data_IF_342822854554
#
_entry.id   IF_342822854554
#
_cell.length_a   1.000
_cell.length_b   1.000
_cell.length_c   1.000
_cell.angle_alpha   90.00
_cell.angle_beta   90.00
_cell.angle_gamma   90.00
#
_symmetry.space_group_name_H-M   'P 1'
#
loop_
_entity.id
_entity.type
_entity.pdbx_description
1 polymer ?
#
# COMPACT_ATOMS: atom_id res chain seq x y z
N UNK A 1 -18.95 9.46 -7.98
CA UNK A 1 -18.93 9.44 -6.62
C UNK A 1 -17.76 10.12 -6.08
N UNK A 2 -16.76 10.39 -5.37
CA UNK A 2 -15.87 11.55 -4.89
C UNK A 2 -14.67 10.71 -4.17
N UNK A 3 -13.81 10.83 -4.20
CA UNK A 3 -12.11 10.04 -4.08
C UNK A 3 -11.94 10.63 -2.45
N UNK A 4 -12.89 11.81 -2.09
CA UNK A 4 -12.08 12.41 -0.96
C UNK A 4 -12.25 11.49 0.14
N UNK A 5 -13.76 10.63 0.69
CA UNK A 5 -14.24 10.51 2.16
C UNK A 5 -13.07 9.21 1.37
N UNK A 6 -12.73 8.03 0.50
CA UNK A 6 -11.66 6.88 0.26
C UNK A 6 -10.34 7.83 0.99
N UNK A 7 -9.83 8.76 0.02
CA UNK A 7 -8.42 8.90 0.97
C UNK A 7 -8.15 9.70 1.96
N UNK A 8 -9.26 10.23 2.83
CA UNK A 8 -9.16 10.23 4.45
C UNK A 8 -8.73 9.45 4.82
N UNK A 9 -9.88 8.57 4.34
CA UNK A 9 -10.11 6.86 5.67
C UNK A 9 -8.36 6.21 5.33
N UNK A 10 -7.79 6.17 3.93
CA UNK A 10 -6.62 5.75 4.04
C UNK A 10 -5.66 6.42 4.36
N UNK A 11 -5.82 7.63 4.75
CA UNK A 11 -4.57 8.68 5.40
C UNK A 11 -4.62 8.14 7.13
N UNK A 12 -6.10 8.58 7.38
CA UNK A 12 -6.34 7.81 8.47
C UNK A 12 -5.75 6.57 9.12
N UNK A 13 -5.90 5.45 8.03
CA UNK A 13 -5.14 3.90 8.55
C UNK A 13 -4.07 4.23 8.81
N UNK A 14 -3.17 5.11 7.49
CA UNK A 14 -1.93 4.78 7.29
C UNK A 14 -1.43 5.67 8.96
N UNK A 15 -1.99 6.76 9.43
CA UNK A 15 -1.30 7.54 10.51
C UNK A 15 -1.76 6.51 11.79
N UNK A 16 -2.90 6.10 11.87
CA UNK A 16 -3.09 4.72 12.68
C UNK A 16 -1.70 4.01 13.19
N UNK A 17 -2.08 3.16 11.96
CA UNK A 17 -0.68 2.34 11.38
C UNK A 17 0.92 2.17 12.00
N UNK A 18 1.34 3.26 11.43
CA UNK A 18 2.49 4.30 11.99
C UNK A 18 2.75 4.64 13.26
N UNK A 19 1.61 5.09 14.15
CA UNK A 19 1.41 5.64 15.51
C UNK A 19 1.81 4.05 16.27
N UNK A 20 0.86 2.85 15.85
CA UNK A 20 1.08 1.53 16.49
C UNK A 20 2.76 1.08 16.54
N UNK A 21 2.85 1.13 14.89
CA UNK A 21 4.15 0.16 14.87
C UNK A 21 5.82 1.43 15.34
N UNK A 22 4.79 2.06 15.63
CA UNK A 22 6.24 3.30 16.34
C UNK A 22 6.89 2.97 17.86
N UNK A 23 5.68 1.47 18.38
CA UNK A 23 5.50 1.07 19.90
C UNK A 23 6.23 0.29 20.43
N UNK A 24 7.37 0.78 20.97
CA UNK A 24 8.34 -0.56 21.24
C UNK A 24 7.97 -2.43 21.84
N UNK A 25 6.71 -1.81 22.29
CA UNK A 25 6.06 -3.54 22.51
C UNK A 25 4.88 -3.56 22.42
N UNK A 26 3.94 -3.36 20.84
CA UNK A 26 2.42 -3.69 20.48
C UNK A 26 2.08 -5.02 20.56
N UNK A 27 1.01 -5.42 21.48
CA UNK A 27 0.29 -6.20 21.29
C UNK A 27 0.22 -7.17 19.94
N UNK A 28 0.39 -8.23 19.36
CA UNK A 28 -0.04 -9.35 17.87
C UNK A 28 -1.32 -8.43 17.86
N UNK A 29 -2.08 -8.29 18.51
CA UNK A 29 -3.72 -8.20 18.33
C UNK A 29 -3.60 -6.41 17.64
N UNK A 30 -3.04 -5.94 18.05
CA UNK A 30 -3.18 -4.32 18.01
C UNK A 30 -2.61 -3.95 16.69
N UNK A 31 -1.25 -4.46 16.81
CA UNK A 31 -0.60 -4.73 14.81
C UNK A 31 -1.04 -5.22 14.12
N UNK A 32 -1.63 -6.62 14.29
CA UNK A 32 -2.53 -7.24 13.04
C UNK A 32 -3.90 -6.09 12.82
N UNK A 33 -4.65 -5.63 13.53
CA UNK A 33 -5.94 -4.91 13.57
C UNK A 33 -5.32 -3.34 12.53
N UNK A 34 -4.24 -2.91 12.89
CA UNK A 34 -4.28 -1.54 12.44
C UNK A 34 -3.44 -1.81 10.89
N UNK A 35 -2.53 -3.17 10.88
CA UNK A 35 -3.00 -3.90 9.49
C UNK A 35 -3.99 -4.11 8.47
N UNK A 36 -4.93 -4.76 8.96
CA UNK A 36 -6.21 -4.90 8.52
C UNK A 36 -7.11 -3.84 8.08
N UNK A 37 -7.02 -2.80 8.84
CA UNK A 37 -7.50 -1.69 8.87
C UNK A 37 -6.94 -0.92 7.56
N UNK A 38 -5.46 -0.58 7.32
CA UNK A 38 -4.73 0.02 5.87
C UNK A 38 -5.07 -0.93 5.05
N UNK A 39 -5.57 -2.53 4.96
CA UNK A 39 -5.50 -2.88 3.63
C UNK A 39 -7.50 -3.03 3.43
N UNK A 40 -8.16 -2.58 4.37
CA UNK A 40 -9.41 -2.59 4.13
C UNK A 40 -9.46 -0.95 2.89
N UNK A 41 -8.80 0.05 3.72
CA UNK A 41 -8.80 1.21 3.44
C UNK A 41 -8.22 1.84 1.99
N UNK A 42 -7.14 0.75 2.01
CA UNK A 42 -6.48 0.60 0.19
C UNK A 42 -7.36 0.23 -0.90
N UNK A 43 -8.55 -1.12 -0.22
CA UNK A 43 -9.42 -1.43 -1.60
C UNK A 43 -10.39 -0.64 -1.49
N UNK A 44 -11.00 0.11 -0.48
CA UNK A 44 -11.89 1.27 -0.53
C UNK A 44 -11.48 1.96 -1.19
N UNK A 45 -10.28 2.82 -1.53
CA UNK A 45 -9.38 3.94 -2.03
C UNK A 45 -9.66 3.81 -3.53
N UNK A 46 -8.88 2.39 -3.56
CA UNK A 46 -9.01 1.71 -4.82
C UNK A 46 -10.21 1.75 -5.81
N UNK A 47 -11.31 0.76 -5.36
CA UNK A 47 -12.61 0.89 -5.68
C UNK A 47 -13.05 2.28 -6.37
N UNK A 48 -13.04 3.38 -5.15
CA UNK A 48 -13.17 4.67 -5.80
C UNK A 48 -12.42 5.16 -6.89
N UNK A 49 -11.17 5.02 -6.99
CA UNK A 49 -10.59 5.71 -8.46
C UNK A 49 -10.85 4.47 -9.35
N UNK A 50 -10.74 3.50 -9.26
CA UNK A 50 -11.77 2.67 -10.52
C UNK A 50 -12.73 3.19 -10.74
N UNK A 51 -13.50 3.18 -9.85
CA UNK A 51 -15.10 3.98 -10.39
C UNK A 51 -15.03 5.34 -11.04
N UNK A 52 -14.16 6.03 -10.62
CA UNK A 52 -14.40 7.59 -11.02
C UNK A 52 -13.10 7.38 -12.23
N UNK A 53 -12.04 7.01 -12.66
CA UNK A 53 -11.17 7.34 -13.62
C UNK A 53 -11.18 6.21 -14.36
N UNK A 54 -11.80 4.76 -13.93
CA UNK A 54 -10.85 3.67 -15.05
C UNK A 54 -9.82 3.15 -14.86
N UNK A 55 -8.94 3.54 -13.92
CA UNK A 55 -7.60 3.51 -13.47
C UNK A 55 -7.42 2.33 -12.49
N UNK A 56 -6.45 1.49 -12.65
CA UNK A 56 -6.70 0.21 -11.57
C UNK A 56 -5.57 0.75 -10.18
N UNK A 57 -5.85 -0.89 -9.17
CA UNK A 57 -5.49 0.02 -8.16
C UNK A 57 -3.74 0.58 -7.97
N UNK A 58 -3.51 1.82 -8.08
CA UNK A 58 -1.78 2.12 -7.87
C UNK A 58 -1.02 1.21 -6.36
N UNK A 59 -1.99 0.38 -5.90
CA UNK A 59 -0.77 -0.34 -4.80
C UNK A 59 -0.80 -1.88 -5.45
N UNK A 60 -1.00 -2.30 -6.75
CA UNK A 60 -1.32 -3.86 -6.92
C UNK A 60 0.78 -4.15 -7.18
N UNK A 61 1.03 -2.87 -8.10
CA UNK A 61 2.47 -3.49 -8.17
C UNK A 61 3.82 -3.38 -7.30
N UNK A 62 3.27 -2.94 -5.83
CA UNK A 62 4.29 -2.14 -5.19
C UNK A 62 5.00 -3.59 -4.78
N UNK A 63 4.72 -4.80 -4.05
CA UNK A 63 6.01 -5.50 -4.50
C UNK A 63 6.13 -6.21 -5.86
N UNK A 64 5.88 -5.66 -6.35
CA UNK A 64 6.09 -6.31 -7.97
C UNK A 64 7.59 -5.53 -8.63
N UNK A 65 7.96 -4.77 -8.10
CA UNK A 65 9.22 -3.78 -8.36
C UNK A 65 10.38 -3.93 -7.64
N UNK A 66 10.72 -5.22 -6.98
CA UNK A 66 12.08 -5.54 -6.75
C UNK A 66 12.75 -6.27 -7.88
N UNK A 67 12.53 -7.08 -9.43
CA UNK A 67 12.82 -7.95 -9.86
C UNK A 67 13.01 -7.75 -11.25
N UNK A 68 13.26 -6.13 -11.51
CA UNK A 68 13.45 -5.70 -12.90
C UNK A 68 15.13 -5.14 -13.03
N UNK A 69 15.85 -5.10 -13.56
CA UNK A 69 17.22 -4.57 -13.76
C UNK A 69 18.24 -4.22 -12.79
N UNK A 70 19.21 -5.49 -12.04
CA UNK A 70 20.35 -5.76 -12.24
C UNK A 70 21.00 -6.67 -13.20
N UNK A 71 20.39 -6.67 -14.35
CA UNK A 71 21.86 -7.32 -15.36
C UNK A 71 21.99 -6.03 -16.18
N UNK A 72 23.10 -5.72 -15.48
CA UNK A 72 24.10 -5.10 -15.57
C UNK A 72 25.81 -5.65 -15.90
N UNK A 73 25.28 -5.83 -17.19
CA UNK A 73 26.74 -6.49 -17.94
C UNK A 73 28.53 -7.37 -17.62
N UNK A 74 28.21 -8.39 -17.53
CA UNK A 74 28.96 -8.98 -17.50
C UNK A 74 29.78 -10.35 -18.92
N UNK A 75 30.47 -9.03 -19.57
CA UNK A 75 31.27 -9.55 -20.61
C UNK A 75 31.44 -10.82 -21.58
N UNK A 76 32.02 -9.94 -22.70
CA UNK A 76 32.75 -10.72 -23.65
C UNK A 76 32.96 -11.67 -24.23
N UNK A 77 32.46 -12.43 -25.40
CA UNK A 77 32.67 -13.10 -26.55
C UNK A 77 32.34 -13.33 -27.78
N UNK A 78 32.79 -12.10 -29.00
CA UNK A 78 33.33 -12.38 -30.26
C UNK A 78 34.24 -11.80 -30.58
#
# INVERSE_FOLDING_TARGET
MSIDPPLEKLISALRHHARVMSLSDVPLKEGTAAFEEVRAAVRSYSDAIFEVSGWGSPFTNVDEIEDDDLDDEADSDL
#
